data_IF_585949066314
#
_entry.id   IF_585949066314
#
_cell.length_a   1.000
_cell.length_b   1.000
_cell.length_c   1.000
_cell.angle_alpha   90.00
_cell.angle_beta   90.00
_cell.angle_gamma   90.00
#
_symmetry.space_group_name_H-M   'P 1'
#
loop_
_entity.id
_entity.type
_entity.pdbx_description
1 polymer ?
#
# COMPACT_ATOMS: atom_id res chain seq x y z
N UNK A 1 12.48 -12.65 8.86
CA UNK A 1 11.69 -13.29 7.73
C UNK A 1 10.88 -12.14 7.42
N UNK A 2 10.84 -11.18 6.20
CA UNK A 2 9.78 -10.21 6.22
C UNK A 2 8.06 -10.45 6.91
N UNK A 3 8.05 -10.95 7.92
CA UNK A 3 6.77 -10.66 8.62
C UNK A 3 5.33 -10.04 7.73
N UNK A 4 5.72 -9.06 6.82
CA UNK A 4 4.32 -8.26 6.25
C UNK A 4 4.62 -8.41 4.75
N UNK A 5 5.32 -9.47 4.39
CA UNK A 5 4.64 -9.92 3.23
C UNK A 5 3.79 -11.15 3.13
N UNK A 6 2.87 -11.46 2.51
CA UNK A 6 2.48 -12.98 2.15
C UNK A 6 2.28 -13.01 0.54
N UNK A 7 3.02 -14.53 0.65
CA UNK A 7 3.48 -14.86 -0.39
C UNK A 7 2.18 -15.18 -1.32
N UNK A 8 2.64 -15.42 -2.48
CA UNK A 8 1.67 -15.70 -3.63
C UNK A 8 0.95 -17.41 -3.18
N UNK A 9 1.89 -18.52 -2.97
CA UNK A 9 1.43 -19.80 -2.49
C UNK A 9 0.96 -19.56 -1.18
N UNK A 10 0.89 -18.62 -0.29
CA UNK A 10 -0.13 -18.76 1.00
C UNK A 10 -1.07 -18.35 0.90
N UNK A 11 -1.71 -17.81 -0.14
CA UNK A 11 -2.83 -16.87 -0.30
C UNK A 11 -3.55 -17.43 -1.81
N UNK A 12 -2.68 -17.81 -2.40
CA UNK A 12 -3.55 -18.10 -3.81
C UNK A 12 -5.40 -19.01 -3.76
N UNK A 13 -5.16 -19.84 -2.75
CA UNK A 13 -6.51 -20.45 -2.85
C UNK A 13 -7.59 -20.07 -1.61
N UNK A 14 -7.25 -18.87 -1.45
CA UNK A 14 -8.31 -18.28 -0.27
C UNK A 14 -9.11 -17.32 -0.79
N UNK A 15 -10.65 -17.78 -0.35
CA UNK A 15 -11.66 -16.44 -0.47
C UNK A 15 -11.60 -15.45 0.15
N UNK A 16 -12.27 -14.08 -0.66
CA UNK A 16 -11.57 -12.55 -0.12
C UNK A 16 -11.80 -12.55 1.18
N UNK A 17 -12.92 -13.23 1.73
CA UNK A 17 -13.23 -13.39 2.94
C UNK A 17 -12.20 -13.96 4.00
N UNK A 18 -11.57 -15.05 3.89
CA UNK A 18 -10.35 -15.64 4.47
C UNK A 18 -8.78 -14.74 4.09
N UNK A 19 -8.84 -14.54 2.92
CA UNK A 19 -7.70 -13.46 2.86
C UNK A 19 -7.84 -12.31 3.81
N UNK A 20 -9.00 -11.66 3.87
CA UNK A 20 -9.43 -10.39 4.40
C UNK A 20 -8.97 -10.66 5.87
N UNK A 21 -9.24 -11.71 6.31
CA UNK A 21 -8.56 -12.45 7.85
C UNK A 21 -7.37 -12.67 7.45
N UNK A 22 -6.80 -13.38 7.31
CA UNK A 22 -5.22 -13.43 6.99
C UNK A 22 -4.77 -12.01 7.16
N UNK A 23 -5.06 -11.05 6.36
CA UNK A 23 -4.31 -9.81 6.47
C UNK A 23 -4.57 -9.03 7.86
N UNK A 24 -5.86 -8.98 8.28
CA UNK A 24 -5.56 -8.50 9.31
C UNK A 24 -4.81 -9.36 10.97
N UNK A 25 -4.76 -10.31 10.59
CA UNK A 25 -3.83 -11.06 11.48
C UNK A 25 -2.28 -11.06 11.22
N UNK A 26 -2.03 -11.08 10.24
CA UNK A 26 -0.36 -10.41 9.74
C UNK A 26 0.05 -9.28 9.84
N UNK A 27 1.32 -10.12 10.89
CA UNK A 27 2.53 -9.06 10.84
C UNK A 27 1.92 -7.61 10.48
N UNK A 28 2.45 -6.74 10.51
CA UNK A 28 2.82 -5.51 9.89
C UNK A 28 4.06 -4.66 9.96
N UNK A 29 4.28 -3.62 8.97
CA UNK A 29 5.29 -2.90 9.48
C UNK A 29 5.28 -1.26 9.69
N UNK A 30 5.93 -1.16 9.96
CA UNK A 30 5.91 0.56 10.13
C UNK A 30 6.17 0.95 9.06
N UNK A 31 5.80 1.94 8.01
CA UNK A 31 6.37 2.59 6.74
C UNK A 31 7.92 2.89 7.06
N UNK A 32 8.09 4.23 8.25
CA UNK A 32 9.56 4.33 8.89
C UNK A 32 10.42 3.32 8.76
N UNK A 33 9.93 1.91 9.35
CA UNK A 33 10.67 1.41 10.12
C UNK A 33 11.54 -0.08 8.42
N UNK A 34 10.66 0.64 7.44
CA UNK A 34 10.83 -0.55 5.88
C UNK A 34 12.52 -0.01 5.71
N UNK A 35 12.77 -1.07 5.74
CA UNK A 35 14.65 -0.91 4.65
C UNK A 35 14.34 -1.45 3.50
N UNK A 36 15.10 -1.59 2.39
CA UNK A 36 14.81 -1.58 1.43
C UNK A 36 15.04 -3.17 0.74
N UNK A 37 16.30 -3.26 1.34
CA UNK A 37 16.84 -4.93 1.73
C UNK A 37 14.87 -6.01 2.24
N UNK A 38 14.07 -5.45 2.78
CA UNK A 38 13.08 -5.62 3.19
C UNK A 38 12.00 -6.14 2.57
N UNK A 39 12.38 -5.47 1.11
CA UNK A 39 11.44 -5.32 -0.12
C UNK A 39 12.04 -6.10 -1.02
N UNK A 40 13.09 -6.83 -1.13
CA UNK A 40 13.60 -7.67 -1.89
C UNK A 40 13.29 -9.14 -1.22
N UNK A 41 12.69 -10.12 -2.28
CA UNK A 41 12.44 -11.39 -1.68
C UNK A 41 13.26 -12.34 -2.93
N UNK A 42 14.18 -13.21 -2.54
CA UNK A 42 15.10 -14.23 -3.29
C UNK A 42 16.06 -13.08 -4.76
N UNK A 43 16.24 -12.05 -3.82
CA UNK A 43 17.32 -10.99 -5.03
C UNK A 43 16.52 -9.91 -5.87
N UNK A 44 14.99 -10.76 -5.84
CA UNK A 44 13.90 -9.53 -6.50
C UNK A 44 13.01 -8.76 -6.18
N UNK A 45 12.60 -8.08 -6.78
CA UNK A 45 11.61 -7.25 -5.77
C UNK A 45 10.38 -7.29 -6.75
N UNK A 46 8.86 -7.37 -5.84
CA UNK A 46 8.25 -7.94 -6.05
C UNK A 46 6.94 -7.21 -6.75
N UNK A 47 5.86 -7.82 -7.32
CA UNK A 47 4.41 -7.12 -7.72
C UNK A 47 3.60 -7.64 -6.68
N UNK A 48 2.34 -6.49 -6.82
CA UNK A 48 1.30 -7.45 -6.01
C UNK A 48 0.47 -6.05 -5.39
N UNK A 49 -0.20 -6.39 -4.55
CA UNK A 49 -1.00 -5.27 -3.70
C UNK A 49 -0.35 -4.82 -2.02
N UNK A 50 -0.56 -3.48 -2.25
CA UNK A 50 -0.13 -3.22 -0.59
C UNK A 50 -0.82 -2.83 0.04
N UNK A 51 -1.53 -2.22 1.52
CA UNK A 51 -2.48 -1.92 2.20
C UNK A 51 -1.86 -1.22 3.40
N UNK A 52 -1.99 0.20 3.11
CA UNK A 52 -2.10 0.47 4.56
C UNK A 52 -3.11 0.62 5.46
N UNK A 53 -2.40 0.35 6.86
CA UNK A 53 -3.13 0.87 8.41
C UNK A 53 -2.62 2.57 8.49
N UNK A 54 -4.33 2.79 9.50
CA UNK A 54 -3.54 3.52 10.55
C UNK A 54 -2.51 3.05 11.89
N UNK A 55 -2.69 3.60 12.67
CA UNK A 55 -2.37 3.15 14.14
C UNK A 55 -3.33 2.52 15.15
N UNK A 56 -4.56 2.55 15.01
CA UNK A 56 -5.38 1.29 15.21
C UNK A 56 -5.45 0.15 14.96
N UNK A 57 -4.78 -0.10 13.64
CA UNK A 57 -5.05 -1.36 12.64
C UNK A 57 -5.88 -1.24 11.47
N UNK A 58 -6.71 0.14 11.50
CA UNK A 58 -7.92 0.19 10.61
C UNK A 58 -6.75 0.32 8.99
N UNK A 59 -7.53 -0.53 8.01
CA UNK A 59 -7.14 -0.51 6.59
C UNK A 59 -7.35 0.67 5.92
N UNK A 60 -6.62 1.86 5.52
CA UNK A 60 -6.89 3.24 4.92
C UNK A 60 -6.89 3.81 3.91
N UNK A 61 -5.77 2.79 3.18
CA UNK A 61 -5.54 2.52 1.57
C UNK A 61 -4.94 1.48 1.04
N UNK A 62 -5.65 0.85 0.06
CA UNK A 62 -5.40 -0.32 -1.06
C UNK A 62 -4.38 0.19 -2.43
N UNK A 63 -3.62 -0.17 -2.66
CA UNK A 63 -2.88 0.06 -3.62
C UNK A 63 -2.39 -1.16 -4.15
N UNK A 64 -1.73 -0.75 -5.52
CA UNK A 64 -0.98 -1.94 -6.29
C UNK A 64 0.33 -1.41 -7.07
N UNK A 65 1.16 -2.52 -6.97
CA UNK A 65 2.69 -2.66 -7.98
C UNK A 65 2.62 -3.49 -8.83
N UNK A 66 1.91 -3.23 -10.27
CA UNK A 66 1.67 -4.11 -11.18
C UNK A 66 2.10 -4.24 -12.43
N UNK A 67 3.28 -2.74 -12.75
CA UNK A 67 3.73 -2.02 -13.59
C UNK A 67 5.37 -2.00 -13.43
N UNK A 68 5.71 -1.79 -11.45
CA UNK A 68 6.36 -1.35 -11.08
C UNK A 68 6.76 -2.25 -9.97
N UNK A 69 7.88 -2.15 -9.50
CA UNK A 69 8.22 -2.99 -8.02
C UNK A 69 7.45 -2.57 -7.11
N UNK A 70 7.09 -3.24 -6.07
CA UNK A 70 7.16 -2.41 -5.06
C UNK A 70 7.85 -1.56 -4.28
N UNK A 71 9.47 -1.90 -4.32
CA UNK A 71 10.36 -1.03 -3.80
C UNK A 71 10.39 0.41 -5.01
N UNK A 72 9.90 0.38 -6.19
CA UNK A 72 9.60 1.76 -6.74
C UNK A 72 8.66 2.35 -6.45
N UNK A 73 7.11 1.29 -6.27
CA UNK A 73 6.10 2.04 -5.95
C UNK A 73 6.33 2.82 -4.74
N UNK A 74 6.52 2.22 -3.76
CA UNK A 74 6.47 2.64 -2.49
C UNK A 74 7.45 3.89 -1.90
N UNK A 75 8.29 4.00 -2.79
CA UNK A 75 9.47 5.58 -2.85
C UNK A 75 8.44 6.49 -3.68
N UNK A 76 8.04 6.07 -4.26
CA UNK A 76 7.12 7.16 -5.10
C UNK A 76 5.96 7.61 -4.94
N UNK A 77 5.38 7.06 -3.62
CA UNK A 77 4.13 7.45 -2.71
C UNK A 77 4.58 8.45 -2.16
N UNK A 78 5.86 8.32 -1.32
CA UNK A 78 6.42 9.14 -0.35
C UNK A 78 7.08 10.53 -0.91
N UNK A 79 7.27 10.64 -2.31
CA UNK A 79 7.42 12.24 -3.00
C UNK A 79 6.57 13.48 -2.71
N UNK A 80 7.29 13.88 -2.12
CA UNK A 80 6.41 15.54 -1.46
C UNK A 80 6.50 16.60 -2.81
N UNK A 81 6.98 16.49 -3.65
CA UNK A 81 6.69 17.63 -4.98
C UNK A 81 5.82 17.13 -5.33
N UNK A 82 5.41 18.47 -5.68
CA UNK A 82 3.83 18.71 -5.91
C UNK A 82 3.62 18.63 -7.14
N UNK A 83 4.37 18.31 -8.27
CA UNK A 83 4.45 17.93 -9.59
C UNK A 83 4.86 16.63 -9.79
N UNK A 84 5.05 15.52 -8.61
CA UNK A 84 5.24 14.21 -8.96
C UNK A 84 4.21 13.30 -9.27
N UNK A 85 4.54 12.46 -10.22
CA UNK A 85 2.81 11.63 -10.59
C UNK A 85 2.90 10.45 -9.81
N UNK A 86 2.82 10.09 -8.97
CA UNK A 86 2.96 8.98 -8.08
C UNK A 86 2.67 8.94 -6.51
N UNK A 87 2.35 10.38 -6.31
CA UNK A 87 1.92 10.55 -4.72
C UNK A 87 0.47 10.81 -4.87
N UNK A 88 -0.17 10.05 -5.24
CA UNK A 88 -1.95 9.99 -5.03
C UNK A 88 -2.37 9.39 -3.71
N UNK A 89 -1.53 8.97 -2.89
CA UNK A 89 -1.84 8.15 -1.46
C UNK A 89 -1.29 9.51 -0.72
N UNK A 90 -0.61 10.44 -0.50
CA UNK A 90 0.08 11.89 -0.08
C UNK A 90 -1.16 12.59 -0.64
N UNK A 91 -1.29 12.88 -1.52
CA UNK A 91 -2.56 13.69 -1.79
C UNK A 91 -3.87 12.97 -0.98
N UNK A 92 -4.54 11.95 -0.88
CA UNK A 92 -5.42 11.53 -0.16
C UNK A 92 -5.19 12.19 0.84
N UNK A 93 -4.30 11.81 1.60
CA UNK A 93 -3.99 11.76 3.50
C UNK A 93 -3.94 13.74 3.64
N UNK A 94 -3.72 14.72 2.65
CA UNK A 94 -4.04 15.78 2.46
C UNK A 94 -5.43 16.09 2.76
N UNK A 95 -6.12 15.30 2.45
CA UNK A 95 -7.56 15.72 2.51
C UNK A 95 -8.27 17.02 1.87
N UNK A 96 -7.38 17.87 1.12
CA UNK A 96 -7.15 18.86 0.54
C UNK A 96 -7.58 18.81 -1.13
N UNK A 97 -8.58 19.83 -1.93
CA UNK A 97 -8.68 19.74 -2.86
C UNK A 97 -7.75 19.50 -4.23
N UNK A 98 -7.45 19.05 -5.01
CA UNK A 98 -6.03 18.89 -6.08
C UNK A 98 -5.57 20.47 -6.47
N UNK A 99 -6.91 21.53 -6.54
CA UNK A 99 -5.91 22.90 -6.61
C UNK A 99 -5.08 23.57 -5.69
N UNK A 100 -5.67 23.19 -4.94
CA UNK A 100 -5.03 23.34 -3.07
C UNK A 100 -4.06 22.73 -2.46
N UNK A 101 -3.22 21.77 -3.02
CA UNK A 101 -2.51 21.07 -2.77
C UNK A 101 -0.94 21.44 -3.23
N UNK A 102 -0.33 22.18 -2.35
CA UNK A 102 1.32 21.96 -2.47
C UNK A 102 2.04 21.17 -1.67
N UNK A 103 3.24 21.97 -1.92
CA UNK A 103 4.87 20.94 -1.03
C UNK A 103 4.98 20.99 0.50
N UNK A 104 4.05 21.89 1.02
CA UNK A 104 4.07 21.89 2.44
C UNK A 104 3.22 20.85 2.84
N UNK A 105 1.78 20.93 2.19
CA UNK A 105 0.74 20.45 2.43
C UNK A 105 1.14 18.09 2.57
N UNK A 106 2.07 18.49 1.28
CA UNK A 106 2.73 17.06 1.40
C UNK A 106 3.40 16.71 1.88
N UNK A 107 4.17 17.10 2.77
CA UNK A 107 5.15 17.23 3.82
C UNK A 107 4.58 16.97 5.32
N UNK A 108 3.60 17.58 5.37
CA UNK A 108 2.32 16.92 6.90
C UNK A 108 1.70 15.79 6.62
N UNK A 109 1.52 15.29 5.14
CA UNK A 109 0.71 14.39 4.74
C UNK A 109 2.06 13.18 4.93
N UNK A 110 3.12 13.13 4.76
CA UNK A 110 4.15 12.42 4.63
C UNK A 110 4.99 12.07 6.42
N UNK A 111 4.54 13.25 6.90
CA UNK A 111 4.86 13.01 8.45
C UNK A 111 3.76 12.26 9.01
N UNK A 112 2.54 12.14 8.53
CA UNK A 112 1.51 11.40 9.17
C UNK A 112 1.89 9.87 8.81
N UNK A 113 1.97 9.94 7.23
CA UNK A 113 2.25 8.54 6.46
C UNK A 113 3.22 7.64 6.73
N UNK A 114 4.38 8.06 7.09
CA UNK A 114 4.88 7.33 7.80
C UNK A 114 5.14 6.59 9.38
N UNK A 115 4.10 6.73 9.72
CA UNK A 115 3.53 5.95 10.96
C UNK A 115 2.39 5.12 10.98
N UNK A 116 1.93 4.68 9.66
CA UNK A 116 1.25 3.68 9.11
C UNK A 116 2.10 2.40 8.86
N UNK A 117 1.28 1.54 8.90
CA UNK A 117 1.59 0.37 8.63
C UNK A 117 1.07 -0.17 7.69
N UNK A 118 2.00 -1.40 7.08
CA UNK A 118 2.38 -2.01 5.83
C UNK A 118 2.24 -3.52 5.67
N UNK A 119 1.00 -4.02 5.24
CA UNK A 119 0.96 -5.08 4.13
C UNK A 119 1.31 -5.63 2.96
N UNK A 120 1.74 -6.25 2.55
CA UNK A 120 1.93 -6.41 1.07
C UNK A 120 1.54 -7.92 0.46
N UNK A 121 1.14 -8.26 -0.57
CA UNK A 121 0.47 -9.12 -0.66
C UNK A 121 1.23 -9.39 -2.14
N UNK A 122 1.92 -10.65 -2.42
CA UNK A 122 2.67 -10.89 -4.05
C UNK A 122 1.60 -12.01 -4.88
N UNK A 123 1.63 -11.33 -5.70
CA UNK A 123 0.72 -11.84 -7.32
C UNK A 123 1.76 -11.84 -8.59
N UNK A 124 1.52 -12.85 -9.17
CA UNK A 124 2.53 -12.98 -10.28
C UNK A 124 2.32 -12.45 -11.48
N UNK A 125 0.78 -11.97 -11.45
CA UNK A 125 0.61 -11.22 -12.84
C UNK A 125 -0.12 -10.37 -12.60
N UNK A 126 0.02 -9.24 -13.56
CA UNK A 126 -1.02 -7.87 -13.65
C UNK A 126 -2.82 -8.19 -13.19
N UNK A 127 -2.86 -9.23 -13.82
CA UNK A 127 -4.38 -9.38 -13.85
C UNK A 127 -4.95 -9.58 -13.29
N UNK A 128 -4.44 -10.67 -12.24
CA UNK A 128 -4.37 -10.85 -11.25
C UNK A 128 -4.34 -9.71 -9.53
N UNK A 129 -3.39 -8.97 -9.84
CA UNK A 129 -3.11 -8.11 -9.22
C UNK A 129 -4.51 -7.04 -9.47
N UNK A 130 -4.73 -6.65 -10.58
CA UNK A 130 -5.91 -5.55 -11.08
C UNK A 130 -7.26 -6.48 -10.14
N UNK A 131 -7.36 -7.55 -10.21
CA UNK A 131 -8.83 -7.84 -9.93
C UNK A 131 -8.24 -8.10 -8.52
N UNK A 132 -7.55 -8.54 -7.59
CA UNK A 132 -7.45 -8.86 -6.33
C UNK A 132 -7.63 -7.21 -5.46
N UNK A 133 -7.12 -6.45 -6.48
CA UNK A 133 -6.90 -4.82 -5.25
C UNK A 133 -8.48 -4.18 -5.53
N UNK A 134 -8.94 -4.58 -6.64
CA UNK A 134 -10.53 -4.31 -6.97
C UNK A 134 -11.49 -4.73 -5.34
N UNK A 135 -11.04 -6.22 -5.40
CA UNK A 135 -11.80 -6.75 -4.16
C UNK A 135 -11.47 -6.23 -2.92
N UNK A 136 -10.16 -6.56 -3.20
CA UNK A 136 -9.78 -5.71 -1.18
C UNK A 136 -10.30 -4.21 -1.52
N UNK A 137 -10.08 -3.44 -2.29
CA UNK A 137 -10.64 -2.09 -1.67
C UNK A 137 -12.95 -2.17 -1.45
N UNK A 138 -13.05 -3.17 -2.42
CA UNK A 138 -14.86 -3.17 -1.91
C UNK A 138 -14.75 -3.79 -0.56
N UNK A 139 -14.17 -5.11 -0.36
CA UNK A 139 -14.31 -5.65 1.33
C UNK A 139 -13.63 -5.15 2.79
N UNK A 140 -12.33 -4.18 2.27
CA UNK A 140 -12.00 -3.65 3.20
C UNK A 140 -12.92 -1.85 3.30
N UNK A 141 -12.91 -1.55 2.24
CA UNK A 141 -13.85 0.09 2.41
C UNK A 141 -12.61 0.73 3.24
N UNK A 142 -11.64 1.17 2.36
CA UNK A 142 -11.10 2.08 2.80
C UNK A 142 -10.66 3.29 2.66
N UNK A 143 -10.73 4.45 3.82
CA UNK A 143 -11.19 5.72 3.09
C UNK A 143 -10.55 6.59 2.01
N UNK A 144 -9.69 6.01 2.12
CA UNK A 144 -8.27 7.11 0.90
C UNK A 144 -8.86 6.16 -0.42
N UNK A 145 -9.16 5.16 -0.59
CA UNK A 145 -9.89 4.95 -2.13
C UNK A 145 -10.69 5.17 -2.71
N UNK A 146 -11.71 5.80 -1.90
CA UNK A 146 -12.64 6.32 -1.69
C UNK A 146 -12.48 7.58 -3.00
N UNK A 147 -13.56 7.73 -4.07
CA UNK A 147 -13.64 9.11 -4.67
C UNK A 147 -14.43 9.88 -4.05
N UNK A 148 -13.73 11.15 -3.57
CA UNK A 148 -14.56 12.33 -3.58
C UNK A 148 -15.42 12.63 -4.77
#
# INVERSE_FOLDING_TARGET
MDNFILLFDEIKDLAVEQLVTKIKESNKIKVKDIRLIDLLHDRRSLLGVYIFFDEKDIPIYVGKSSSRSILERLASHFDTRSNAFFNNFLRKITEKDKLNINDENLKDAYAKAINFNLVFLDYPSKELIVSIEKQLIKALNPIYNRRR
#
